data_IF_671659674686
#
_entry.id   IF_671659674686
#
_cell.length_a   1.000
_cell.length_b   1.000
_cell.length_c   1.000
_cell.angle_alpha   90.00
_cell.angle_beta   90.00
_cell.angle_gamma   90.00
#
_symmetry.space_group_name_H-M   'P 1'
#
loop_
_entity.id
_entity.type
_entity.pdbx_description
1 polymer ?
#
# COMPACT_ATOMS: atom_id res chain seq x y z
N UNK A 1 -23.58 5.40 23.13
CA UNK A 1 -22.32 5.17 24.00
C UNK A 1 -21.90 4.24 22.88
N UNK A 2 -20.33 4.53 22.36
CA UNK A 2 -19.88 3.59 21.97
C UNK A 2 -19.48 2.56 22.61
N UNK A 3 -19.84 0.94 21.86
CA UNK A 3 -19.04 -0.32 22.55
C UNK A 3 -17.84 0.01 23.30
N UNK A 4 -17.54 -0.22 24.73
CA UNK A 4 -15.70 -0.75 24.62
C UNK A 4 -15.16 -1.30 23.55
N UNK A 5 -15.87 -2.23 22.71
CA UNK A 5 -14.83 -2.73 21.78
C UNK A 5 -14.09 -2.03 20.92
N UNK A 6 -14.41 -0.84 20.27
CA UNK A 6 -14.71 0.16 19.33
C UNK A 6 -13.32 0.89 19.38
N UNK A 7 -13.31 1.22 21.07
CA UNK A 7 -12.34 2.68 21.23
C UNK A 7 -11.32 1.92 20.72
N UNK A 8 -10.02 2.70 20.35
CA UNK A 8 -8.55 2.36 19.88
C UNK A 8 -8.47 2.87 21.22
N UNK A 9 -7.79 2.10 22.60
CA UNK A 9 -6.47 2.75 23.03
C UNK A 9 -5.01 3.05 22.40
N UNK A 10 -4.21 4.36 23.45
CA UNK A 10 -3.41 4.78 22.72
C UNK A 10 -2.82 5.15 23.86
N UNK A 11 -1.50 4.87 24.09
CA UNK A 11 -0.40 4.97 25.20
C UNK A 11 0.56 4.80 24.82
N UNK A 12 1.59 5.39 25.22
CA UNK A 12 3.20 6.07 25.31
C UNK A 12 3.75 4.95 26.74
N UNK A 13 4.79 4.36 25.93
CA UNK A 13 5.47 3.51 26.99
C UNK A 13 6.31 4.50 27.20
N UNK A 14 7.32 4.26 28.84
CA UNK A 14 7.99 4.68 29.39
C UNK A 14 9.40 4.33 28.32
N UNK A 15 9.49 3.93 27.66
CA UNK A 15 10.85 3.50 26.68
C UNK A 15 10.48 4.57 25.36
N UNK A 16 9.06 5.67 25.38
CA UNK A 16 8.83 6.31 24.15
C UNK A 16 8.40 5.83 23.27
N UNK A 17 7.94 4.28 23.09
CA UNK A 17 7.00 3.71 21.55
C UNK A 17 5.77 3.68 22.11
N UNK A 18 4.99 4.45 20.95
CA UNK A 18 3.41 4.32 21.33
C UNK A 18 2.84 3.23 20.61
N UNK A 19 1.86 2.58 21.53
CA UNK A 19 1.17 1.68 21.49
C UNK A 19 -0.36 1.65 21.30
N UNK A 20 -0.54 1.07 20.16
CA UNK A 20 -2.41 1.15 19.61
C UNK A 20 -3.33 -0.35 19.69
N UNK A 21 -4.02 -0.44 20.87
CA UNK A 21 -4.86 -1.10 20.59
C UNK A 21 -5.68 -1.57 20.64
N UNK A 22 -6.76 -2.25 19.79
CA UNK A 22 -8.15 -2.10 19.68
C UNK A 22 -8.36 -3.76 20.13
N UNK A 23 -9.28 -3.75 21.20
CA UNK A 23 -9.99 -4.72 21.77
C UNK A 23 -11.19 -5.60 20.77
N UNK A 24 -11.05 -6.79 20.40
CA UNK A 24 -11.94 -7.57 19.30
C UNK A 24 -12.43 -8.46 19.96
N UNK A 25 -13.47 -8.43 20.58
CA UNK A 25 -14.07 -9.36 22.21
C UNK A 25 -14.57 -10.37 21.22
N UNK A 26 -14.76 -11.01 19.98
CA UNK A 26 -15.58 -12.19 19.29
C UNK A 26 -14.44 -12.71 18.63
N UNK A 27 -13.23 -12.36 19.06
CA UNK A 27 -12.17 -13.03 18.02
C UNK A 27 -11.64 -13.92 18.80
N UNK A 28 -10.99 -15.12 18.40
CA UNK A 28 -9.83 -15.99 18.78
C UNK A 28 -8.47 -15.42 18.54
N UNK A 29 -7.97 -14.91 17.77
CA UNK A 29 -6.98 -14.75 17.33
C UNK A 29 -6.51 -13.42 17.78
N UNK A 30 -5.21 -12.90 17.51
CA UNK A 30 -4.92 -11.46 17.89
C UNK A 30 -3.56 -11.20 16.89
N UNK A 31 -3.44 -10.21 16.81
CA UNK A 31 -2.66 -9.66 15.29
C UNK A 31 -1.73 -8.04 16.54
N UNK A 32 -0.41 -8.38 15.74
CA UNK A 32 0.27 -7.17 16.18
C UNK A 32 1.32 -6.81 15.09
N UNK A 33 1.69 -5.33 15.43
CA UNK A 33 2.57 -5.11 13.94
C UNK A 33 3.42 -3.99 14.47
N UNK A 34 4.75 -4.11 14.12
CA UNK A 34 5.19 -2.69 14.67
C UNK A 34 5.59 -2.09 12.71
N UNK A 35 5.18 -0.76 13.05
CA UNK A 35 4.76 0.00 11.92
C UNK A 35 6.13 1.35 12.27
N UNK A 36 7.26 1.41 10.85
CA UNK A 36 8.16 2.26 10.97
C UNK A 36 7.95 3.17 9.88
N UNK A 37 7.75 4.71 10.16
CA UNK A 37 7.39 5.67 9.47
C UNK A 37 8.49 5.87 8.62
N UNK A 38 9.26 4.66 7.42
CA UNK A 38 10.14 4.65 6.50
C UNK A 38 9.28 3.92 5.21
N UNK A 39 9.51 4.18 3.91
CA UNK A 39 9.15 3.35 3.13
C UNK A 39 9.80 3.90 1.57
N UNK A 40 10.19 3.28 0.39
CA UNK A 40 11.15 3.30 -0.11
C UNK A 40 11.21 4.92 -0.84
N UNK A 41 9.94 5.85 -0.90
CA UNK A 41 9.84 7.16 -1.06
C UNK A 41 10.92 7.72 0.25
N UNK A 42 11.48 7.18 1.22
CA UNK A 42 12.35 8.10 2.35
C UNK A 42 14.53 7.75 1.62
N UNK A 43 14.27 7.02 0.71
CA UNK A 43 15.30 6.36 0.16
C UNK A 43 15.94 7.34 -0.75
N UNK A 44 17.37 7.54 -1.36
CA UNK A 44 18.09 8.03 -2.14
C UNK A 44 17.55 7.19 -3.35
N UNK A 45 18.79 7.82 -4.23
CA UNK A 45 19.06 6.70 -5.63
C UNK A 45 20.02 6.10 -5.17
N UNK A 46 21.06 6.19 -4.39
CA UNK A 46 22.08 4.97 -4.28
C UNK A 46 21.58 4.18 -3.17
N UNK A 47 20.71 4.35 -2.60
CA UNK A 47 20.13 3.20 -1.74
C UNK A 47 18.72 2.70 -1.68
N UNK A 48 18.41 2.92 -2.98
CA UNK A 48 17.40 2.44 -3.34
C UNK A 48 16.98 0.64 -3.36
N UNK A 49 15.70 0.52 -2.62
CA UNK A 49 15.38 -0.89 -1.96
C UNK A 49 16.05 -1.27 -0.87
N UNK A 50 16.54 -0.51 -0.33
CA UNK A 50 17.34 -0.75 0.86
C UNK A 50 15.61 -0.58 2.14
N UNK A 51 14.29 -0.41 2.22
CA UNK A 51 13.56 -0.35 3.02
C UNK A 51 12.95 -1.96 2.85
N UNK A 52 13.06 -2.80 1.43
CA UNK A 52 12.55 -4.06 1.03
C UNK A 52 13.78 -4.58 1.41
N UNK A 53 14.89 -4.04 1.44
CA UNK A 53 16.27 -5.27 1.92
C UNK A 53 16.01 -5.38 3.33
N UNK A 54 16.04 -4.40 4.30
CA UNK A 54 15.47 -4.68 5.79
C UNK A 54 14.46 -5.27 5.93
N UNK A 55 13.37 -5.45 5.19
CA UNK A 55 12.41 -6.35 5.48
C UNK A 55 12.55 -8.03 5.48
N UNK A 56 13.47 -8.52 4.54
CA UNK A 56 14.07 -9.58 4.23
C UNK A 56 15.00 -10.10 5.12
N UNK A 57 16.18 -9.28 5.68
CA UNK A 57 16.78 -9.08 7.20
C UNK A 57 16.57 -9.27 8.20
N UNK A 58 15.23 -8.68 8.99
CA UNK A 58 14.82 -9.03 9.53
C UNK A 58 14.03 -9.95 10.58
N UNK A 59 14.53 -11.08 8.94
CA UNK A 59 13.67 -12.29 9.16
C UNK A 59 14.58 -13.56 9.51
N UNK A 60 15.92 -12.85 9.41
CA UNK A 60 17.18 -13.61 10.07
C UNK A 60 17.55 -13.35 11.06
N UNK A 61 18.98 -14.38 11.53
CA UNK A 61 18.96 -14.39 13.20
C UNK A 61 18.98 -13.01 13.65
N UNK A 62 18.99 -13.23 15.15
CA UNK A 62 18.41 -12.56 15.92
C UNK A 62 19.57 -12.63 17.13
N UNK A 63 19.54 -12.01 18.14
CA UNK A 63 20.63 -11.58 18.96
C UNK A 63 20.08 -12.95 20.07
N UNK A 64 18.28 -13.71 19.88
CA UNK A 64 18.63 -15.27 20.77
C UNK A 64 18.23 -15.72 20.43
N UNK A 65 17.52 -15.83 18.69
CA UNK A 65 17.37 -16.54 18.17
C UNK A 65 17.36 -16.91 16.65
N UNK A 66 17.74 -17.97 15.97
CA UNK A 66 18.37 -18.37 15.23
C UNK A 66 16.70 -18.25 13.79
N UNK A 67 16.57 -18.05 12.61
CA UNK A 67 15.67 -17.11 11.18
C UNK A 67 14.42 -19.05 11.61
N UNK A 68 15.19 -20.06 12.07
CA UNK A 68 14.81 -20.93 11.99
C UNK A 68 13.52 -21.30 12.88
N UNK A 69 14.22 -20.82 14.32
CA UNK A 69 13.64 -21.23 15.67
C UNK A 69 12.77 -19.45 15.87
N UNK A 70 12.85 -18.87 14.92
CA UNK A 70 12.03 -17.93 14.72
C UNK A 70 10.23 -18.41 14.16
N UNK A 71 10.44 -19.09 13.31
CA UNK A 71 9.46 -19.95 12.52
C UNK A 71 8.92 -21.39 13.35
N UNK A 72 10.22 -21.35 13.56
CA UNK A 72 9.26 -22.31 14.57
C UNK A 72 8.89 -22.03 15.61
N UNK A 73 8.83 -21.38 16.29
CA UNK A 73 8.21 -20.96 17.43
C UNK A 73 6.64 -20.30 17.22
N UNK A 74 6.75 -19.68 16.15
CA UNK A 74 5.16 -19.32 15.44
C UNK A 74 5.07 -19.88 14.85
N UNK A 75 5.09 -21.00 14.17
CA UNK A 75 4.38 -22.33 13.58
C UNK A 75 3.85 -23.69 14.42
N UNK A 76 4.74 -23.53 15.59
CA UNK A 76 4.27 -24.19 16.52
C UNK A 76 3.02 -24.09 17.37
N UNK A 77 2.89 -22.93 17.24
CA UNK A 77 1.23 -22.13 18.14
C UNK A 77 0.18 -21.68 17.06
N UNK A 78 0.41 -22.32 15.73
CA UNK A 78 -0.30 -22.49 14.94
C UNK A 78 -0.31 -20.59 14.01
N UNK A 79 0.82 -19.96 14.58
CA UNK A 79 0.46 -18.11 14.04
C UNK A 79 1.44 -18.55 12.53
N UNK A 80 1.37 -16.93 12.14
CA UNK A 80 2.40 -16.81 10.74
C UNK A 80 2.96 -15.24 11.40
N UNK A 81 3.95 -15.03 10.69
CA UNK A 81 4.52 -13.64 10.68
C UNK A 81 4.31 -13.40 9.03
N UNK A 82 4.39 -11.78 8.69
CA UNK A 82 4.87 -11.60 7.40
C UNK A 82 4.82 -9.88 7.64
N UNK A 83 5.93 -9.49 6.70
CA UNK A 83 5.89 -7.58 6.65
C UNK A 83 5.72 -7.39 4.92
N UNK A 84 5.55 -6.17 4.67
CA UNK A 84 5.33 -4.99 3.49
C UNK A 84 6.05 -3.99 3.73
N UNK A 85 6.88 -3.77 2.91
CA UNK A 85 7.38 -2.36 2.57
C UNK A 85 6.10 -1.70 1.16
N UNK A 86 5.81 -0.36 1.85
CA UNK A 86 5.21 0.26 1.41
C UNK A 86 6.33 1.42 0.65
N UNK A 87 5.73 2.50 -0.36
CA UNK A 87 6.43 3.97 -0.28
C UNK A 87 6.46 5.00 0.76
N UNK A 88 5.66 4.76 1.94
CA UNK A 88 5.74 5.69 2.79
C UNK A 88 5.68 4.85 4.30
N UNK A 89 5.88 3.64 4.34
CA UNK A 89 6.10 2.63 5.51
C UNK A 89 6.55 1.51 5.13
N UNK A 90 6.74 1.16 6.32
CA UNK A 90 7.42 -0.54 6.02
C UNK A 90 7.07 -1.38 7.62
N UNK A 91 6.35 -2.32 7.68
CA UNK A 91 5.86 -2.83 8.96
C UNK A 91 5.95 -4.28 8.72
N UNK A 92 5.94 -5.05 9.98
CA UNK A 92 6.10 -6.51 10.34
C UNK A 92 5.04 -6.59 11.55
N UNK A 93 4.27 -8.07 10.95
CA UNK A 93 3.36 -8.74 11.93
C UNK A 93 3.13 -9.63 12.75
N UNK A 94 2.85 -10.55 13.19
CA UNK A 94 2.02 -11.43 13.61
C UNK A 94 0.91 -12.01 14.13
N UNK A 95 0.27 -13.27 13.23
CA UNK A 95 -1.55 -13.48 14.19
C UNK A 95 -0.75 -14.59 14.44
N UNK A 96 -1.48 -14.52 15.80
CA UNK A 96 -1.81 -16.14 16.30
C UNK A 96 -2.73 -16.13 17.51
N UNK A 97 -3.16 -17.29 17.73
CA UNK A 97 -4.18 -17.34 18.84
C UNK A 97 -4.35 -16.67 19.73
N UNK A 98 -5.13 -15.91 19.96
CA UNK A 98 -4.73 -15.09 21.31
C UNK A 98 -4.15 -14.96 22.87
N UNK A 99 -3.77 -16.46 22.85
CA UNK A 99 -3.19 -16.79 24.49
C UNK A 99 -1.95 -16.67 24.30
N UNK A 100 -1.08 -16.57 22.68
CA UNK A 100 0.19 -16.94 22.18
C UNK A 100 0.24 -15.41 22.13
N UNK A 101 -0.77 -14.26 22.19
CA UNK A 101 0.17 -13.12 21.48
C UNK A 101 1.21 -12.82 22.11
N UNK A 102 2.13 -13.07 23.62
CA UNK A 102 3.03 -12.58 24.22
C UNK A 102 4.15 -13.26 23.54
N UNK A 103 4.11 -14.50 22.82
CA UNK A 103 5.44 -14.76 22.17
C UNK A 103 5.33 -14.22 20.31
N UNK A 104 4.35 -13.91 20.09
CA UNK A 104 4.11 -13.07 18.80
C UNK A 104 4.97 -11.82 19.09
N UNK A 105 4.24 -11.05 20.12
CA UNK A 105 5.56 -9.48 20.54
C UNK A 105 6.42 -9.61 21.34
N UNK A 106 6.79 -11.04 21.90
CA UNK A 106 8.25 -11.26 21.93
C UNK A 106 9.40 -11.63 20.65
N UNK A 107 8.95 -12.25 19.67
CA UNK A 107 9.62 -12.21 18.63
C UNK A 107 9.38 -10.66 17.75
N UNK A 108 8.58 -10.15 17.49
CA UNK A 108 8.71 -8.57 16.89
C UNK A 108 9.64 -7.89 17.09
N UNK A 109 9.61 -7.99 19.09
CA UNK A 109 10.31 -6.62 19.53
C UNK A 109 12.16 -7.24 19.39
N UNK A 110 12.09 -8.39 19.44
CA UNK A 110 13.63 -9.19 18.97
C UNK A 110 14.35 -8.93 17.50
N UNK A 111 13.20 -9.26 16.22
CA UNK A 111 13.57 -8.68 15.05
C UNK A 111 13.86 -6.97 14.94
N UNK A 112 12.86 -6.42 15.57
CA UNK A 112 13.44 -4.73 15.33
C UNK A 112 14.41 -4.48 16.44
N UNK A 113 14.65 -4.92 17.37
CA UNK A 113 15.57 -4.33 18.07
C UNK A 113 16.81 -5.12 18.60
N UNK A 114 16.95 -6.64 17.77
CA UNK A 114 18.04 -7.08 17.84
C UNK A 114 18.48 -8.16 16.86
N UNK A 115 18.57 -7.14 15.67
CA UNK A 115 18.52 -8.28 14.22
C UNK A 115 20.56 -8.22 14.35
N UNK A 116 20.95 -9.47 13.89
CA UNK A 116 22.28 -9.68 13.90
C UNK A 116 22.85 -8.76 12.47
N UNK A 117 21.97 -8.61 11.23
CA UNK A 117 22.31 -8.38 10.02
C UNK A 117 23.72 -8.46 9.32
N UNK A 118 23.68 -9.98 9.58
CA UNK A 118 25.56 -10.44 9.54
C UNK A 118 25.79 -10.49 7.62
N UNK A 119 27.16 -10.43 7.34
CA UNK A 119 27.42 -9.96 5.97
C UNK A 119 26.84 -11.34 5.19
N UNK A 120 26.97 -12.71 5.66
CA UNK A 120 26.45 -13.80 4.81
C UNK A 120 25.38 -14.04 4.67
N UNK A 121 24.26 -12.93 5.62
CA UNK A 121 23.16 -13.30 5.09
C UNK A 121 22.64 -12.40 4.25
N UNK A 122 23.50 -10.42 4.38
CA UNK A 122 23.04 -9.83 3.51
C UNK A 122 23.54 -10.24 1.95
N UNK A 123 24.89 -11.00 1.50
CA UNK A 123 25.12 -11.79 0.91
C UNK A 123 24.19 -12.54 -0.29
N UNK A 124 23.62 -13.05 0.78
CA UNK A 124 22.67 -13.85 0.49
C UNK A 124 21.18 -13.84 0.12
N UNK A 125 20.65 -12.54 0.98
CA UNK A 125 19.64 -12.04 0.57
C UNK A 125 19.57 -11.06 -0.90
N UNK A 126 20.85 -10.67 -1.19
CA UNK A 126 21.40 -9.74 -2.22
C UNK A 126 20.44 -10.88 -3.16
N UNK A 127 21.11 -11.34 -3.60
CA UNK A 127 20.96 -12.95 -4.59
C UNK A 127 19.47 -12.83 -4.85
N UNK A 128 18.97 -13.52 -3.34
CA UNK A 128 17.53 -13.92 -3.56
C UNK A 128 16.21 -12.28 -4.10
N UNK A 129 16.68 -11.02 -3.58
CA UNK A 129 16.15 -9.93 -3.97
C UNK A 129 16.45 -9.92 -5.52
N UNK A 130 17.27 -10.24 -5.80
CA UNK A 130 18.07 -9.76 -7.72
C UNK A 130 17.22 -10.85 -8.38
N UNK A 131 16.72 -11.97 -7.51
CA UNK A 131 16.01 -13.14 -8.39
C UNK A 131 14.64 -12.42 -8.35
N UNK A 132 13.92 -12.08 -7.21
CA UNK A 132 12.98 -11.16 -7.46
C UNK A 132 12.82 -9.90 -8.31
N UNK A 133 13.28 -9.19 -8.66
CA UNK A 133 13.79 -8.21 -9.26
C UNK A 133 13.56 -8.85 -10.82
N UNK A 134 13.99 -9.32 -10.89
CA UNK A 134 14.25 -10.22 -12.24
C UNK A 134 12.54 -10.46 -12.91
N UNK A 135 11.79 -11.98 -11.66
CA UNK A 135 10.63 -11.57 -11.57
C UNK A 135 9.50 -11.29 -11.80
N UNK A 136 9.87 -9.78 -10.89
CA UNK A 136 8.75 -8.10 -11.27
C UNK A 136 9.24 -8.31 -12.71
N UNK A 137 10.20 -7.67 -13.60
CA UNK A 137 10.53 -7.78 -14.86
C UNK A 137 10.36 -8.66 -15.88
N UNK A 138 10.03 -9.79 -15.58
CA UNK A 138 9.67 -10.91 -16.48
C UNK A 138 7.91 -10.90 -16.36
N UNK A 139 7.53 -10.04 -15.72
CA UNK A 139 6.08 -10.36 -15.02
C UNK A 139 5.63 -8.96 -15.90
N UNK A 140 4.75 -8.73 -17.16
CA UNK A 140 4.21 -7.58 -17.60
C UNK A 140 3.01 -6.88 -16.08
N UNK A 141 2.58 -8.03 -16.04
CA UNK A 141 1.27 -7.48 -15.19
C UNK A 141 1.91 -6.90 -13.99
N UNK A 142 2.64 -7.19 -13.39
CA UNK A 142 3.76 -5.96 -11.82
C UNK A 142 4.52 -4.97 -12.57
N UNK A 143 5.34 -5.76 -13.69
CA UNK A 143 5.85 -4.08 -14.36
C UNK A 143 5.37 -3.09 -15.04
N UNK A 144 4.02 -2.92 -15.28
CA UNK A 144 3.35 -1.97 -15.78
C UNK A 144 3.31 -1.17 -14.54
N UNK A 145 2.93 -1.62 -13.23
CA UNK A 145 3.09 -0.44 -12.22
C UNK A 145 4.27 0.00 -11.87
N UNK A 146 5.72 -0.20 -12.09
CA UNK A 146 7.18 0.25 -12.03
C UNK A 146 6.97 1.09 -12.73
N UNK A 147 6.63 0.37 -13.93
CA UNK A 147 6.82 1.73 -15.39
C UNK A 147 5.89 2.93 -15.34
N UNK A 148 4.71 3.10 -14.77
CA UNK A 148 3.61 3.70 -14.61
C UNK A 148 4.47 4.93 -13.93
N UNK A 149 4.73 4.57 -12.36
CA UNK A 149 5.75 5.53 -11.16
C UNK A 149 6.57 5.82 -11.72
N UNK A 150 7.76 5.44 -12.39
CA UNK A 150 8.72 6.12 -12.95
C UNK A 150 8.36 7.13 -13.97
N UNK A 151 7.49 7.17 -14.85
CA UNK A 151 7.42 8.10 -15.86
C UNK A 151 6.03 8.94 -15.55
N UNK A 152 5.63 9.15 -14.54
CA UNK A 152 4.21 9.73 -13.83
C UNK A 152 5.06 10.42 -12.54
N UNK A 153 5.97 9.98 -11.98
CA UNK A 153 6.92 10.78 -11.23
C UNK A 153 8.98 10.90 -11.34
N UNK A 154 8.55 11.43 -12.63
CA UNK A 154 10.48 11.10 -13.30
C UNK A 154 11.10 11.89 -12.54
N UNK A 155 12.42 11.13 -11.67
CA UNK A 155 13.01 11.74 -10.49
C UNK A 155 12.85 12.48 -9.43
N UNK A 156 11.50 11.71 -8.98
CA UNK A 156 11.10 11.48 -8.13
C UNK A 156 11.48 10.51 -7.01
N UNK A 157 11.14 10.15 -5.90
CA UNK A 157 11.20 9.28 -4.90
C UNK A 157 10.70 8.07 -5.04
N UNK A 158 9.12 8.40 -4.67
CA UNK A 158 7.74 8.05 -5.34
C UNK A 158 7.71 7.31 -6.48
N UNK A 159 8.63 7.95 -7.90
CA UNK A 159 8.82 7.20 -8.79
C UNK A 159 9.50 5.83 -8.70
N UNK A 160 10.59 5.38 -7.67
CA UNK A 160 11.59 4.79 -7.64
C UNK A 160 10.56 3.28 -7.27
N UNK A 161 11.02 1.89 -7.65
CA UNK A 161 10.71 0.66 -7.78
C UNK A 161 10.80 0.67 -6.20
N UNK A 162 9.91 0.06 -5.30
CA UNK A 162 10.36 -0.14 -3.92
C UNK A 162 11.16 -1.49 -3.68
N UNK A 163 11.54 -2.30 -5.05
CA UNK A 163 13.06 -3.38 -4.63
C UNK A 163 13.77 -2.99 -4.68
N UNK A 164 13.69 -1.49 -5.13
CA UNK A 164 15.12 -0.51 -5.79
C UNK A 164 15.55 -1.24 -7.33
N UNK A 165 17.26 -1.25 -7.86
CA UNK A 165 17.49 -1.38 -8.89
C UNK A 165 18.81 -2.41 -8.33
N UNK A 166 19.43 -3.25 -9.47
CA UNK A 166 20.67 -4.38 -9.55
C UNK A 166 21.99 -3.80 -8.84
N UNK A 167 21.85 -2.65 -9.17
CA UNK A 167 23.14 -1.77 -8.72
C UNK A 167 22.91 -1.03 -7.48
N UNK A 168 21.67 -1.16 -7.07
CA UNK A 168 21.89 -0.68 -5.55
C UNK A 168 21.52 -1.80 -4.44
N UNK A 169 20.96 -2.65 -5.07
CA UNK A 169 20.88 -3.93 -3.89
C UNK A 169 22.10 -4.88 -4.14
N UNK A 170 22.89 -4.89 -5.27
CA UNK A 170 24.04 -5.63 -5.41
C UNK A 170 24.88 -4.79 -4.36
N UNK A 171 25.05 -3.54 -3.74
CA UNK A 171 26.04 -2.75 -3.59
C UNK A 171 25.53 -2.26 -2.17
N UNK A 172 24.67 -3.45 -1.70
CA UNK A 172 24.30 -3.20 -0.01
C UNK A 172 25.99 -3.97 0.92
N UNK A 173 26.00 -3.37 1.56
CA UNK A 173 27.21 -3.98 2.80
C UNK A 173 26.28 -3.60 4.01
N UNK A 174 26.74 -4.25 5.44
CA UNK A 174 26.73 -4.57 6.17
C UNK A 174 26.82 -3.45 6.83
N UNK A 175 27.80 -2.02 6.56
CA UNK A 175 27.82 -0.76 6.82
C UNK A 175 26.55 -0.02 6.56
N UNK A 176 26.69 -0.42 5.64
CA UNK A 176 24.97 0.78 4.55
C UNK A 176 23.94 0.45 4.99
N UNK A 177 23.39 -0.74 4.91
CA UNK A 177 22.37 -1.26 5.95
C UNK A 177 22.05 -1.16 6.97
N UNK A 178 23.44 -1.43 7.75
CA UNK A 178 22.88 -0.97 9.71
C UNK A 178 23.14 0.77 9.61
N UNK A 179 23.45 1.40 8.57
CA UNK A 179 23.51 3.03 8.51
C UNK A 179 22.13 3.38 8.35
N UNK A 180 21.38 2.86 7.50
CA UNK A 180 20.03 3.05 7.15
C UNK A 180 18.43 2.70 7.95
N UNK A 181 19.48 1.27 8.68
CA UNK A 181 18.51 0.95 10.30
C UNK A 181 18.47 1.86 11.31
N UNK A 182 19.62 2.67 11.23
CA UNK A 182 20.17 3.68 12.61
C UNK A 182 19.48 4.50 12.28
N UNK A 183 19.44 5.52 11.04
CA UNK A 183 18.74 6.26 10.43
C UNK A 183 16.92 6.16 10.89
N UNK A 184 16.45 5.05 10.40
CA UNK A 184 15.06 5.29 10.61
C UNK A 184 14.09 4.26 11.80
N UNK A 185 14.85 3.17 11.98
CA UNK A 185 14.36 2.26 13.20
C UNK A 185 14.82 2.76 14.44
N UNK A 186 14.28 3.74 14.54
CA UNK A 186 14.53 4.38 16.11
C UNK A 186 12.68 4.54 16.92
N UNK A 187 13.00 4.69 18.05
CA UNK A 187 11.41 4.82 18.95
C UNK A 187 10.75 5.95 18.58
N UNK A 188 11.03 7.02 18.50
CA UNK A 188 9.99 8.01 17.27
C UNK A 188 9.56 7.79 16.34
N UNK A 189 10.04 6.98 14.76
CA UNK A 189 9.72 6.87 14.36
C UNK A 189 9.01 5.73 13.94
N UNK A 190 8.71 5.01 15.11
CA UNK A 190 7.71 3.38 15.26
C UNK A 190 6.73 3.50 16.24
N UNK A 191 5.76 2.25 16.02
CA UNK A 191 4.81 2.02 16.75
C UNK A 191 3.95 0.80 16.88
N UNK A 192 3.43 0.61 17.69
CA UNK A 192 2.94 -1.07 17.83
C UNK A 192 1.42 -1.03 17.59
N UNK A 193 0.63 -2.00 16.91
CA UNK A 193 -0.82 -1.91 16.68
C UNK A 193 -0.93 -3.15 17.17
N UNK A 194 -2.13 -3.36 18.04
CA UNK A 194 -2.51 -4.44 18.10
C UNK A 194 -4.17 -4.68 18.29
N UNK A 195 -4.81 -5.62 17.79
CA UNK A 195 -5.91 -5.81 18.18
C UNK A 195 -6.24 -7.38 18.50
N UNK A 196 -7.39 -7.81 19.26
CA UNK A 196 -7.22 -8.95 19.88
C UNK A 196 -8.35 -8.74 20.44
N UNK A 197 -8.60 -10.00 21.21
CA UNK A 197 -9.56 -10.31 22.68
C UNK A 197 -8.85 -10.07 23.89
N UNK A 198 -7.91 -8.87 24.00
CA UNK A 198 -7.22 -8.67 25.97
C UNK A 198 -8.01 -7.49 26.03
N UNK A 199 -8.13 -7.51 27.72
CA UNK A 199 -8.13 -6.66 28.26
C UNK A 199 -7.18 -5.52 28.21
N UNK A 200 -7.29 -4.40 27.92
CA UNK A 200 -6.30 -2.76 27.58
C UNK A 200 -5.15 -3.02 28.78
N UNK A 201 -5.18 -3.26 29.90
CA UNK A 201 -4.17 -3.34 31.09
C UNK A 201 -3.64 -4.30 30.97
N UNK A 202 -3.94 -5.84 30.06
CA UNK A 202 -2.57 -7.14 29.94
C UNK A 202 -2.39 -6.90 29.09
N UNK A 203 -2.42 -6.31 27.46
CA UNK A 203 -2.06 -5.97 26.95
C UNK A 203 -0.73 -5.46 26.67
N UNK A 204 -1.05 -4.07 27.26
CA UNK A 204 -0.15 -2.89 27.52
C UNK A 204 1.01 -3.31 28.62
N UNK A 205 0.50 -4.13 28.91
CA UNK A 205 1.42 -4.85 30.08
C UNK A 205 2.39 -5.58 29.53
N UNK A 206 2.00 -6.50 29.10
CA UNK A 206 2.66 -7.60 27.70
C UNK A 206 3.41 -6.62 26.48
N UNK A 207 2.85 -5.67 26.55
CA UNK A 207 3.68 -4.90 25.23
C UNK A 207 5.12 -4.51 25.89
N UNK A 208 4.74 -3.55 27.34
CA UNK A 208 5.61 -2.90 28.37
C UNK A 208 7.05 -4.09 28.17
N UNK A 209 7.15 -5.15 28.48
CA UNK A 209 7.83 -6.43 28.75
C UNK A 209 8.94 -6.16 27.94
N UNK A 210 8.62 -6.32 26.49
CA UNK A 210 9.01 -6.39 24.97
C UNK A 210 8.99 -5.19 24.40
N UNK A 211 8.62 -4.40 24.15
CA UNK A 211 9.04 -3.25 23.62
C UNK A 211 9.52 -1.61 25.04
N UNK A 212 9.36 -1.59 25.89
CA UNK A 212 9.75 -0.32 26.58
C UNK A 212 11.22 -0.22 26.36
N UNK A 213 11.95 -0.29 25.46
CA UNK A 213 13.15 -0.06 25.16
C UNK A 213 13.26 1.13 24.29
N UNK A 214 14.43 1.93 24.25
CA UNK A 214 14.64 3.53 24.06
C UNK A 214 15.71 2.85 23.12
N UNK A 215 15.38 3.64 21.41
CA UNK A 215 16.63 3.21 20.48
C UNK A 215 16.50 5.09 19.81
N UNK A 216 17.72 5.41 20.25
CA UNK A 216 17.47 6.78 20.04
C UNK A 216 18.07 7.13 18.27
N UNK A 217 17.45 8.37 17.74
CA UNK A 217 18.25 8.32 16.35
C UNK A 217 19.44 8.87 16.32
N UNK A 218 19.75 8.24 15.16
CA UNK A 218 21.49 8.69 15.48
C UNK A 218 21.22 9.05 13.64
N UNK A 219 20.50 9.52 13.13
CA UNK A 219 21.57 10.14 11.86
C UNK A 219 19.83 10.64 11.41
N UNK A 220 19.90 11.45 10.75
CA UNK A 220 18.62 12.46 9.49
C UNK A 220 18.68 11.65 8.64
N UNK A 221 17.04 11.32 8.60
CA UNK A 221 16.67 10.79 7.18
C UNK A 221 16.64 11.95 6.01
N UNK A 222 16.38 11.59 4.92
CA UNK A 222 16.13 12.19 3.71
C UNK A 222 14.41 12.92 3.53
N UNK A 223 15.10 14.30 3.37
CA UNK A 223 13.46 15.22 3.22
C UNK A 223 12.93 14.97 1.89
N UNK A 224 11.14 14.44 2.24
CA UNK A 224 10.94 14.22 1.01
C UNK A 224 10.84 15.44 -0.06
N UNK A 225 10.45 15.40 -1.26
CA UNK A 225 10.17 16.21 -2.19
C UNK A 225 8.95 16.28 -3.07
N UNK A 226 7.98 17.00 -2.86
CA UNK A 226 6.78 17.33 -3.54
C UNK A 226 7.00 16.51 -5.54
N UNK A 227 6.71 15.79 -5.78
CA UNK A 227 6.78 14.93 -7.13
C UNK A 227 6.19 16.01 -7.82
N UNK A 228 7.36 15.76 -9.00
CA UNK A 228 6.60 16.38 -10.28
C UNK A 228 5.65 15.42 -11.01
N UNK A 229 4.81 15.81 -11.52
CA UNK A 229 4.25 14.73 -12.05
C UNK A 229 4.08 15.26 -13.78
N UNK A 230 3.85 14.15 -15.10
CA UNK A 230 4.13 14.47 -15.96
C UNK A 230 3.43 13.82 -17.15
N UNK A 231 2.54 14.28 -17.78
CA UNK A 231 1.81 13.98 -18.53
C UNK A 231 1.75 13.58 -20.02
N UNK A 232 0.75 12.67 -20.71
CA UNK A 232 1.05 12.20 -21.55
C UNK A 232 1.02 10.58 -21.93
N UNK A 233 1.29 10.29 -23.03
CA UNK A 233 1.53 8.80 -23.26
C UNK A 233 2.83 8.27 -23.57
N UNK A 234 3.03 7.06 -22.53
CA UNK A 234 4.43 6.59 -22.77
C UNK A 234 4.46 5.08 -23.07
N UNK A 235 4.47 5.05 -24.26
CA UNK A 235 4.79 3.54 -24.61
C UNK A 235 6.19 2.62 -24.40
N UNK A 236 6.04 1.69 -23.77
CA UNK A 236 7.12 0.43 -24.16
C UNK A 236 7.08 -0.44 -25.44
N UNK A 237 7.68 -0.26 -26.08
CA UNK A 237 7.72 -1.81 -26.57
C UNK A 237 8.27 -3.00 -26.31
N UNK A 238 7.68 -3.83 -26.08
CA UNK A 238 8.21 -5.19 -25.39
C UNK A 238 7.20 -6.82 -26.32
N UNK A 239 8.01 -7.52 -26.53
CA UNK A 239 7.73 -8.60 -27.70
C UNK A 239 6.15 -9.32 -26.64
N UNK A 240 5.15 -9.02 -26.30
CA UNK A 240 4.34 -9.55 -26.17
C UNK A 240 3.03 -10.14 -26.37
N UNK A 241 1.57 -10.69 -26.27
CA UNK A 241 0.98 -11.07 -27.14
C UNK A 241 -0.26 -10.19 -26.42
N UNK A 242 -0.52 -9.68 -24.98
CA UNK A 242 -1.11 -8.83 -25.05
C UNK A 242 -0.48 -6.92 -24.47
N UNK A 243 -1.63 -6.07 -24.60
CA UNK A 243 -0.93 -5.09 -23.84
C UNK A 243 -1.43 -4.60 -22.31
N UNK A 244 -0.70 -4.85 -21.80
CA UNK A 244 -0.95 -3.92 -20.45
C UNK A 244 -0.99 -2.52 -20.49
N UNK A 245 -1.73 -1.62 -19.75
CA UNK A 245 -1.81 -0.40 -19.70
C UNK A 245 -2.39 -0.03 -18.27
N UNK A 246 -1.92 1.06 -17.77
CA UNK A 246 -2.31 2.00 -17.10
C UNK A 246 -3.14 3.67 -17.44
N UNK A 247 -4.24 3.74 -17.73
CA UNK A 247 -4.37 5.31 -17.58
C UNK A 247 -4.97 5.88 -16.02
N UNK A 248 -4.48 6.86 -15.78
CA UNK A 248 -4.47 7.94 -14.88
C UNK A 248 -4.30 9.08 -14.99
N UNK A 249 -4.64 9.80 -13.17
CA UNK A 249 -4.76 11.19 -13.52
C UNK A 249 -4.22 11.65 -11.90
N UNK A 250 -4.54 13.14 -11.48
CA UNK A 250 -3.73 13.49 -10.24
C UNK A 250 -5.15 13.12 -9.59
N UNK A 251 -4.68 12.23 -8.82
CA UNK A 251 -5.44 12.08 -7.13
C UNK A 251 -5.55 12.80 -6.42
N UNK A 252 -6.07 12.99 -4.80
CA UNK A 252 -6.08 13.80 -3.86
C UNK A 252 -5.23 13.21 -2.58
N UNK A 253 -4.73 14.04 -2.35
CA UNK A 253 -3.26 13.69 -1.09
C UNK A 253 -4.19 13.04 -0.30
N UNK A 254 -3.87 11.91 1.07
CA UNK A 254 -4.45 11.38 1.91
C UNK A 254 -5.04 12.26 3.49
N UNK A 255 -6.35 13.17 2.98
CA UNK A 255 -7.20 13.09 4.07
C UNK A 255 -8.19 12.73 4.09
N UNK A 256 -9.10 12.71 5.00
CA UNK A 256 -9.81 11.54 5.52
C UNK A 256 -11.47 11.51 4.38
N UNK A 257 -11.26 12.78 4.23
CA UNK A 257 -12.52 12.81 3.22
C UNK A 257 -12.53 12.81 1.69
N UNK A 258 -11.40 13.08 1.67
CA UNK A 258 -10.92 12.38 -0.15
C UNK A 258 -10.58 11.38 -0.10
N UNK A 259 -9.63 11.04 0.58
CA UNK A 259 -9.79 9.13 0.30
C UNK A 259 -11.10 8.92 0.51
N UNK A 260 -11.90 8.72 1.11
CA UNK A 260 -13.37 8.59 1.13
C UNK A 260 -13.99 8.58 -0.38
N UNK A 261 -13.66 9.62 -0.99
CA UNK A 261 -14.38 10.20 -2.24
C UNK A 261 -13.95 9.80 -3.31
N UNK A 262 -12.68 9.42 -3.15
CA UNK A 262 -11.65 8.80 -3.97
C UNK A 262 -11.70 7.28 -3.94
N UNK A 263 -12.08 6.71 -3.05
CA UNK A 263 -12.36 5.22 -3.01
C UNK A 263 -13.84 4.56 -3.50
N UNK A 264 -15.08 5.78 -3.34
CA UNK A 264 -16.71 5.52 -3.62
C UNK A 264 -16.36 5.56 -5.17
N UNK A 265 -15.76 6.85 -5.56
CA UNK A 265 -15.80 6.92 -6.79
C UNK A 265 -14.86 5.93 -7.88
N UNK A 266 -14.07 5.48 -7.62
CA UNK A 266 -12.82 4.78 -8.18
C UNK A 266 -13.67 3.00 -8.39
N UNK A 267 -14.52 2.72 -7.20
CA UNK A 267 -15.60 2.01 -6.97
C UNK A 267 -16.25 2.18 -8.07
N UNK A 268 -17.26 2.42 -8.30
CA UNK A 268 -18.01 2.95 -9.25
C UNK A 268 -17.55 2.68 -10.70
N UNK A 269 -16.46 2.99 -10.86
CA UNK A 269 -15.81 3.31 -12.21
C UNK A 269 -15.18 2.53 -12.43
N UNK A 270 -14.84 1.53 -11.54
CA UNK A 270 -13.92 0.32 -12.08
C UNK A 270 -13.47 -0.66 -10.61
N UNK A 271 -13.83 -0.57 -9.82
CA UNK A 271 -13.73 -1.39 -8.37
C UNK A 271 -14.19 -2.33 -8.17
N UNK A 272 -15.53 -3.07 -8.91
CA UNK A 272 -16.04 -4.06 -8.88
C UNK A 272 -16.67 -4.89 -10.17
N UNK A 273 -17.15 -6.15 -10.57
CA UNK A 273 -18.01 -6.68 -11.42
C UNK A 273 -18.93 -5.88 -11.38
N UNK A 274 -19.67 -4.89 -10.92
CA UNK A 274 -20.82 -4.27 -11.00
C UNK A 274 -20.34 -2.63 -11.66
N UNK A 275 -19.03 -2.33 -11.34
CA UNK A 275 -18.58 -1.41 -12.04
C UNK A 275 -18.81 -1.25 -13.78
N UNK A 276 -18.83 0.22 -13.82
CA UNK A 276 -19.01 1.18 -15.52
C UNK A 276 -18.38 0.10 -16.28
N UNK A 277 -16.46 0.28 -16.08
CA UNK A 277 -15.67 -0.29 -17.02
C UNK A 277 -15.65 -1.75 -17.07
N UNK A 278 -15.87 -2.54 -15.76
CA UNK A 278 -15.74 -4.11 -16.17
C UNK A 278 -17.22 -4.40 -17.02
N UNK A 279 -18.28 -4.12 -16.63
CA UNK A 279 -19.49 -4.14 -17.39
C UNK A 279 -19.53 -3.78 -18.88
N UNK A 280 -18.72 -2.82 -19.24
CA UNK A 280 -19.11 -2.55 -20.44
C UNK A 280 -17.78 -2.67 -21.62
N UNK A 281 -16.26 -2.87 -20.67
CA UNK A 281 -15.38 -3.40 -21.34
C UNK A 281 -15.18 -4.61 -21.81
N UNK A 282 -15.90 -5.13 -20.13
CA UNK A 282 -15.45 -6.90 -20.06
C UNK A 282 -16.69 -7.33 -20.68
N UNK A 283 -17.51 -7.13 -19.20
CA UNK A 283 -19.07 -7.98 -19.96
C UNK A 283 -19.74 -7.97 -21.55
N UNK A 284 -19.83 -6.81 -21.73
CA UNK A 284 -20.87 -6.58 -23.10
C UNK A 284 -19.63 -6.36 -24.27
N UNK A 285 -18.60 -6.42 -24.31
CA UNK A 285 -17.49 -6.48 -25.34
C UNK A 285 -17.10 -7.89 -24.95
N UNK A 286 -16.37 -8.01 -23.90
CA UNK A 286 -15.77 -8.94 -23.94
C UNK A 286 -13.87 -8.17 -25.04
N UNK A 287 -13.70 -7.71 -24.50
CA UNK A 287 -12.38 -6.56 -24.60
C UNK A 287 -10.77 -7.15 -23.82
N UNK A 288 -11.36 -7.59 -22.45
CA UNK A 288 -9.97 -7.93 -21.73
C UNK A 288 -10.71 -8.99 -20.75
N UNK A 289 -9.92 -9.49 -20.10
CA UNK A 289 -10.10 -10.32 -18.78
C UNK A 289 -10.14 -9.24 -17.25
N UNK A 290 -9.09 -8.75 -17.31
CA UNK A 290 -8.55 -7.95 -16.28
C UNK A 290 -8.84 -6.54 -16.77
N UNK A 291 -9.90 -5.49 -15.45
CA UNK A 291 -9.99 -4.07 -15.70
C UNK A 291 -10.38 -3.55 -14.46
N UNK A 292 -9.92 -2.55 -14.14
CA UNK A 292 -9.73 -1.86 -12.68
C UNK A 292 -9.54 -0.89 -12.43
N UNK A 293 -9.85 0.00 -11.54
CA UNK A 293 -9.82 1.39 -10.89
C UNK A 293 -9.64 1.35 -9.64
N UNK A 294 -8.39 1.98 -8.96
CA UNK A 294 -8.12 2.08 -7.90
C UNK A 294 -7.78 3.36 -7.38
N UNK A 295 -7.80 4.04 -6.44
CA UNK A 295 -6.71 5.24 -5.73
C UNK A 295 -5.92 4.74 -5.12
N UNK A 296 -4.80 5.74 -5.17
CA UNK A 296 -3.22 5.82 -3.97
C UNK A 296 -2.83 6.98 -4.04
N UNK A 297 -3.12 6.88 -2.69
CA UNK A 297 -3.60 8.67 -1.75
C UNK A 297 -2.24 8.15 -0.63
N UNK A 298 -1.53 8.83 -1.06
CA UNK A 298 0.18 9.64 -0.48
C UNK A 298 -0.23 11.20 0.56
N UNK A 299 1.08 11.16 1.45
CA UNK A 299 1.09 12.13 2.39
C UNK A 299 0.55 13.39 2.06
N UNK A 300 1.15 13.71 0.34
CA UNK A 300 1.30 14.90 -0.31
C UNK A 300 0.71 15.05 -1.66
N UNK A 301 0.61 13.73 -2.30
CA UNK A 301 -0.16 13.19 -3.30
C UNK A 301 -1.21 11.98 -3.87
N UNK A 302 -2.00 12.42 -4.49
CA UNK A 302 -2.74 10.93 -4.69
C UNK A 302 -2.41 10.84 -6.38
N UNK A 303 -2.50 9.85 -6.69
CA UNK A 303 -3.07 8.88 -8.61
C UNK A 303 -4.48 8.50 -8.25
N UNK A 304 -5.37 8.38 -8.94
CA UNK A 304 -6.01 7.47 -9.65
C UNK A 304 -6.05 6.66 -10.96
N UNK A 305 -6.21 5.46 -10.80
CA UNK A 305 -5.35 4.83 -12.05
C UNK A 305 -6.61 3.84 -12.26
N UNK A 306 -6.46 3.45 -14.09
CA UNK A 306 -7.34 2.63 -15.00
C UNK A 306 -6.72 1.46 -14.93
N UNK A 307 -6.48 0.06 -14.89
CA UNK A 307 -5.53 -0.75 -15.13
C UNK A 307 -6.11 -1.87 -16.14
N UNK A 308 -5.66 -2.20 -17.17
CA UNK A 308 -6.20 -2.98 -18.09
C UNK A 308 -5.16 -4.25 -18.84
N UNK A 309 -5.49 -5.01 -19.20
CA UNK A 309 -4.68 -5.91 -20.16
C UNK A 309 -6.04 -6.35 -21.12
N UNK A 310 -5.37 -6.39 -22.53
CA UNK A 310 -6.14 -7.17 -23.79
C UNK A 310 -5.26 -7.24 -24.54
N UNK A 311 -5.67 -7.76 -25.84
CA UNK A 311 -5.12 -8.00 -27.20
C UNK A 311 -4.94 -7.20 -28.24
N UNK A 312 -3.86 -6.89 -28.74
CA UNK A 312 -3.35 -5.68 -29.79
C UNK A 312 -4.10 -5.74 -29.95
N UNK A 313 -4.97 -6.09 -31.09
CA UNK A 313 -6.24 -5.92 -31.98
C UNK A 313 -7.47 -5.21 -31.35
N UNK A 314 -7.86 -5.74 -30.20
CA UNK A 314 -8.50 -5.05 -29.22
C UNK A 314 -8.34 -3.70 -28.72
N UNK A 315 -7.17 -3.31 -28.83
CA UNK A 315 -6.48 -2.12 -27.26
C UNK A 315 -7.02 -0.83 -27.81
N UNK A 316 -7.15 -0.77 -29.14
CA UNK A 316 -7.74 0.61 -29.40
C UNK A 316 -9.31 0.95 -28.72
N UNK A 317 -9.60 -0.27 -29.62
CA UNK A 317 -11.33 0.06 -28.99
C UNK A 317 -11.44 0.06 -27.67
N UNK A 318 -10.67 -0.78 -26.75
CA UNK A 318 -10.66 -0.81 -25.55
C UNK A 318 -10.64 0.90 -24.72
N UNK A 319 -9.95 1.28 -25.31
CA UNK A 319 -9.30 2.81 -25.20
C UNK A 319 -10.44 3.99 -25.80
N UNK A 320 -11.02 3.24 -26.48
CA UNK A 320 -12.10 3.71 -27.30
C UNK A 320 -13.13 4.32 -25.80
N UNK A 321 -13.67 2.76 -25.48
CA UNK A 321 -14.63 2.66 -24.66
C UNK A 321 -14.31 3.59 -22.95
N UNK A 322 -13.35 2.76 -22.76
CA UNK A 322 -12.87 3.95 -21.57
C UNK A 322 -13.03 5.48 -21.50
N UNK A 323 -12.44 5.51 -22.65
CA UNK A 323 -12.55 7.41 -22.82
C UNK A 323 -13.73 7.89 -22.95
N UNK A 324 -14.68 7.18 -23.43
CA UNK A 324 -16.30 7.49 -23.39
C UNK A 324 -16.94 7.41 -22.31
N UNK A 325 -16.50 6.63 -21.67
CA UNK A 325 -16.94 6.33 -20.12
C UNK A 325 -16.96 7.14 -19.12
N UNK A 326 -15.05 7.91 -19.02
CA UNK A 326 -14.64 8.98 -19.04
C UNK A 326 -15.72 10.24 -18.92
N UNK A 327 -15.66 10.22 -20.49
CA UNK A 327 -16.52 11.46 -20.53
C UNK A 327 -17.89 11.29 -20.21
N UNK A 328 -18.54 10.32 -20.59
CA UNK A 328 -19.91 10.23 -19.85
C UNK A 328 -19.91 10.78 -18.40
N UNK A 329 -19.16 10.26 -17.68
CA UNK A 329 -19.18 10.55 -16.19
C UNK A 329 -19.10 12.09 -15.89
N UNK A 330 -17.72 12.65 -16.53
CA UNK A 330 -17.59 13.89 -16.82
C UNK A 330 -18.53 14.85 -16.97
N UNK A 331 -19.86 14.65 -18.51
CA UNK A 331 -20.82 15.38 -18.69
C UNK A 331 -22.44 14.73 -18.01
N UNK A 332 -22.12 13.66 -17.25
CA UNK A 332 -23.88 12.90 -17.02
C UNK A 332 -23.96 13.16 -15.66
N UNK A 333 -22.23 13.17 -15.16
CA UNK A 333 -21.53 12.64 -13.34
C UNK A 333 -22.02 11.07 -12.47
N UNK A 334 -22.20 10.90 -11.81
CA UNK A 334 -22.89 9.91 -11.24
C UNK A 334 -23.85 9.82 -10.72
N UNK A 335 -24.96 9.08 -10.45
CA UNK A 335 -26.30 8.95 -10.36
C UNK A 335 -26.36 8.84 -9.15
N UNK A 336 -27.74 9.23 -8.09
CA UNK A 336 -28.18 9.02 -6.71
C UNK A 336 -27.82 7.25 -6.46
N UNK A 337 -28.44 6.18 -7.56
CA UNK A 337 -28.46 4.88 -7.36
C UNK A 337 -27.07 4.69 -7.00
N UNK A 338 -25.91 5.17 -8.00
CA UNK A 338 -24.68 4.40 -7.68
C UNK A 338 -24.01 4.76 -6.43
N UNK A 339 -24.23 6.37 -6.45
CA UNK A 339 -23.01 6.68 -4.70
C UNK A 339 -23.91 5.88 -3.41
N UNK A 340 -24.87 5.82 -3.79
CA UNK A 340 -26.13 4.57 -2.45
C UNK A 340 -25.24 3.44 -2.34
N UNK A 341 -25.59 2.56 -3.61
CA UNK A 341 -25.14 1.51 -4.09
C UNK A 341 -23.32 1.02 -3.34
N UNK A 342 -22.89 2.33 -3.84
CA UNK A 342 -21.58 1.83 -3.05
C UNK A 342 -21.01 2.16 -1.83
N UNK A 343 -21.57 3.52 -1.52
CA UNK A 343 -22.51 3.59 0.22
C UNK A 343 -21.72 2.31 0.82
N UNK A 344 -23.22 1.87 0.35
CA UNK A 344 -23.98 0.32 1.13
C UNK A 344 -22.83 -0.92 1.00
N UNK A 345 -21.98 -0.57 -0.57
CA UNK A 345 -20.83 -1.85 -0.15
C UNK A 345 -19.87 -1.47 0.15
N UNK A 346 -19.16 -0.72 0.59
CA UNK A 346 -18.11 -0.07 1.30
C UNK A 346 -18.32 0.06 3.03
N UNK A 347 -19.83 0.18 3.27
CA UNK A 347 -20.07 0.31 5.00
C UNK A 347 -20.18 -1.41 4.88
N UNK A 348 -20.63 -2.29 4.12
CA UNK A 348 -20.46 -3.89 3.89
C UNK A 348 -18.84 -4.28 4.39
N UNK A 349 -18.26 -3.85 3.47
CA UNK A 349 -16.45 -4.14 3.45
C UNK A 349 -15.78 -3.63 4.80
N UNK A 350 -16.49 -2.59 4.90
CA UNK A 350 -16.21 -2.15 6.60
C UNK A 350 -16.55 -3.11 7.17
N UNK A 351 -17.67 -3.44 7.66
CA UNK A 351 -18.38 -4.75 8.64
C UNK A 351 -16.83 -5.78 8.32
N UNK A 352 -17.43 -6.41 7.13
CA UNK A 352 -16.21 -7.54 7.17
C UNK A 352 -15.10 -7.50 7.81
N UNK A 353 -14.17 -6.45 7.44
CA UNK A 353 -12.81 -5.92 8.03
C UNK A 353 -12.87 -6.11 9.39
N UNK A 354 -13.43 -5.97 9.77
CA UNK A 354 -13.73 -5.70 11.34
C UNK A 354 -13.95 -6.98 11.57
N UNK A 355 -14.13 -8.19 11.05
CA UNK A 355 -14.18 -9.70 11.71
C UNK A 355 -12.75 -9.80 12.21
N UNK A 356 -11.55 -9.42 11.33
CA UNK A 356 -10.26 -10.28 10.93
C UNK A 356 -9.34 -9.02 12.27
N UNK A 357 -8.56 -9.58 12.77
CA UNK A 357 -7.75 -9.00 13.48
C UNK A 357 -6.85 -8.59 12.55
N UNK A 358 -5.98 -8.61 12.10
CA UNK A 358 -5.29 -7.95 10.92
C UNK A 358 -5.48 -6.89 10.14
N UNK A 359 -6.77 -7.08 9.69
CA UNK A 359 -7.34 -5.86 9.43
C UNK A 359 -7.52 -4.75 9.93
N UNK A 360 -7.56 -4.68 11.21
CA UNK A 360 -8.43 -3.54 12.48
C UNK A 360 -6.45 -3.77 12.87
N UNK A 361 -5.83 -3.95 12.73
CA UNK A 361 -4.36 -3.89 13.48
C UNK A 361 -4.08 -2.79 12.45
N UNK A 362 -3.32 -3.62 11.34
CA UNK A 362 -3.70 -2.53 10.11
C UNK A 362 -4.46 -1.15 9.82
N UNK A 363 -5.70 -1.06 9.79
CA UNK A 363 -6.54 0.27 9.64
C UNK A 363 -6.73 0.80 10.95
N UNK A 364 -5.90 0.70 12.03
CA UNK A 364 -5.35 1.64 13.42
C UNK A 364 -4.18 2.38 13.13
N UNK A 365 -3.19 1.09 12.74
CA UNK A 365 -1.97 1.76 12.24
C UNK A 365 -2.16 2.55 11.41
N UNK A 366 -2.59 2.67 10.20
CA UNK A 366 -2.79 3.43 8.84
C UNK A 366 -3.17 4.82 9.68
N UNK A 367 -4.37 5.01 9.83
CA UNK A 367 -4.91 5.81 10.75
C UNK A 367 -3.71 6.45 11.62
N UNK A 368 -3.36 6.47 12.11
CA UNK A 368 -2.20 7.25 13.43
C UNK A 368 -0.91 7.32 12.12
N UNK A 369 -0.69 6.35 11.72
CA UNK A 369 0.67 7.08 10.44
C UNK A 369 -0.29 8.26 9.72
N UNK A 370 -1.13 8.14 9.25
CA UNK A 370 -1.64 9.46 8.06
C UNK A 370 -2.51 10.78 8.74
N UNK A 371 -3.32 9.90 9.62
CA UNK A 371 -3.92 11.51 10.58
C UNK A 371 -3.21 11.56 12.02
N UNK A 372 -2.67 10.54 12.67
CA UNK A 372 -2.61 11.02 14.19
C UNK A 372 -3.44 10.98 14.86
N UNK A 373 -4.44 10.13 14.64
CA UNK A 373 -5.61 9.90 15.60
C UNK A 373 -6.68 8.48 14.56
N UNK A 374 -7.24 8.08 15.80
CA UNK A 374 -8.18 6.77 15.04
C UNK A 374 -9.72 7.08 14.94
N UNK A 375 -10.09 6.83 14.17
CA UNK A 375 -11.37 7.03 13.77
C UNK A 375 -12.11 5.65 14.15
N UNK A 376 -13.44 5.72 14.96
CA UNK A 376 -14.37 4.61 14.77
C UNK A 376 -15.32 3.99 13.83
N UNK A 377 -16.05 2.93 14.39
CA UNK A 377 -16.52 2.47 12.85
C UNK A 377 -17.64 3.55 12.80
N UNK A 378 -18.47 3.67 13.61
CA UNK A 378 -19.32 4.68 13.46
C UNK A 378 -19.37 6.23 12.63
N UNK A 379 -17.96 6.52 13.08
CA UNK A 379 -17.43 7.64 12.82
C UNK A 379 -16.97 7.58 11.35
N UNK A 380 -16.63 5.83 10.54
CA UNK A 380 -16.41 5.79 9.75
C UNK A 380 -17.58 5.53 8.69
N UNK A 381 -18.41 4.86 9.20
CA UNK A 381 -19.51 4.79 8.23
C UNK A 381 -20.44 6.22 8.13
N UNK A 382 -20.45 6.99 9.22
CA UNK A 382 -20.69 8.31 8.83
C UNK A 382 -19.82 9.52 7.83
N UNK A 383 -18.93 8.94 7.77
CA UNK A 383 -18.02 9.47 6.58
C UNK A 383 -18.27 8.90 5.35
N UNK A 384 -18.93 8.12 4.71
CA UNK A 384 -18.95 7.29 3.79
C UNK A 384 -20.27 8.29 3.11
N UNK A 385 -21.25 8.13 4.46
CA UNK A 385 -22.73 8.26 4.47
C UNK A 385 -22.69 9.36 3.76
N UNK A 386 -21.50 11.05 4.39
CA UNK A 386 -21.55 12.01 3.81
C UNK A 386 -20.71 12.55 2.53
N UNK A 387 -20.49 11.68 2.02
CA UNK A 387 -20.28 11.64 0.56
C UNK A 387 -20.98 12.55 -0.34
N UNK A 388 -20.89 12.98 -1.03
CA UNK A 388 -22.29 13.91 -1.87
C UNK A 388 -21.94 13.25 -3.41
N UNK A 389 -22.94 13.65 -4.11
CA UNK A 389 -22.81 13.41 -5.75
C UNK A 389 -21.71 14.48 -6.35
N UNK A 390 -22.08 15.69 -5.88
CA UNK A 390 -20.66 16.81 -5.62
C UNK A 390 -19.73 16.66 -5.51
N UNK A 391 -19.32 16.39 -4.47
CA UNK A 391 -17.65 15.47 -3.46
C UNK A 391 -17.47 14.58 -4.85
N UNK A 392 -18.05 13.36 -5.39
CA UNK A 392 -17.63 12.97 -6.65
C UNK A 392 -17.70 13.43 -7.83
N UNK A 393 -18.65 14.27 -8.34
CA UNK A 393 -18.28 15.13 -9.54
C UNK A 393 -17.24 16.02 -9.73
N UNK A 394 -16.77 16.37 -8.01
CA UNK A 394 -15.73 17.67 -8.44
C UNK A 394 -14.09 16.65 -8.46
N UNK A 395 -14.21 15.17 -7.93
CA UNK A 395 -13.05 14.59 -8.01
C UNK A 395 -13.25 13.88 -9.12
N UNK A 396 -13.92 13.47 -9.64
CA UNK A 396 -14.36 13.20 -11.06
C UNK A 396 -12.99 14.21 -12.21
N UNK A 397 -13.59 15.43 -12.25
CA UNK A 397 -13.18 16.87 -13.33
C UNK A 397 -12.06 16.59 -12.68
N UNK A 398 -11.52 16.64 -11.11
CA UNK A 398 -9.84 16.78 -10.91
C UNK A 398 -8.95 15.92 -11.65
N UNK A 399 -9.40 14.71 -11.56
CA UNK A 399 -8.46 13.35 -12.16
C UNK A 399 -8.55 13.28 -13.39
N UNK A 400 -9.34 13.49 -14.23
CA UNK A 400 -10.02 12.92 -15.65
C UNK A 400 -9.99 14.29 -16.59
N UNK A 401 -9.99 15.32 -15.90
CA UNK A 401 -10.27 16.93 -16.43
C UNK A 401 -8.68 17.05 -17.70
N UNK A 402 -9.40 17.03 -18.99
CA UNK A 402 -8.15 17.13 -19.65
C UNK A 402 -7.31 18.49 -19.92
N UNK A 403 -6.23 18.43 -19.74
CA UNK A 403 -4.94 17.94 -20.68
C UNK A 403 -4.31 16.55 -19.54
N UNK A 404 -4.91 16.64 -17.80
CA UNK A 404 -3.86 16.08 -17.09
C UNK A 404 -4.37 14.57 -16.85
N UNK A 405 -3.59 13.82 -18.03
CA UNK A 405 -3.97 12.67 -18.41
C UNK A 405 -2.66 11.39 -18.43
N UNK A 406 -2.06 10.65 -17.98
CA UNK A 406 -1.03 10.05 -17.92
C UNK A 406 -1.29 8.39 -18.58
N UNK A 407 -0.61 7.93 -19.66
CA UNK A 407 -1.06 6.47 -20.30
C UNK A 407 0.34 6.06 -20.47
N UNK A 408 0.60 5.06 -19.10
CA UNK A 408 2.10 4.02 -19.76
C UNK A 408 1.16 2.75 -20.29
N UNK A 409 2.43 2.25 -21.07
CA UNK A 409 1.20 0.75 -22.15
C UNK A 409 2.70 -0.18 -22.30
N UNK A 410 2.49 -1.41 -22.05
CA UNK A 410 3.67 -2.21 -22.61
C UNK A 410 3.10 -3.34 -23.46
N UNK A 411 3.56 -3.28 -24.80
CA UNK A 411 3.10 -4.58 -25.61
C UNK A 411 4.17 -4.09 -27.20
N UNK A 412 3.39 -4.67 -27.81
CA UNK A 412 4.05 -4.74 -29.51
C UNK A 412 3.43 -3.95 -30.19
N UNK A 413 3.36 -2.83 -29.83
CA UNK A 413 2.40 -0.98 -30.13
C UNK A 413 3.07 -0.59 -31.06
N UNK A 414 2.40 -0.27 -32.16
CA UNK A 414 2.88 0.17 -33.77
C UNK A 414 2.70 1.85 -33.57
N UNK A 415 3.50 2.53 -34.07
CA UNK A 415 3.44 4.03 -34.80
C UNK A 415 1.76 4.29 -34.99
N UNK A 416 0.95 3.58 -35.48
CA UNK A 416 -0.41 3.62 -35.94
C UNK A 416 -1.13 3.93 -34.53
N UNK A 417 -0.89 2.70 -33.45
CA UNK A 417 -1.58 2.74 -32.75
C UNK A 417 -1.08 4.08 -31.45
N UNK A 418 -0.01 4.30 -31.26
CA UNK A 418 0.45 5.30 -30.78
C UNK A 418 -0.08 6.66 -31.67
N UNK A 419 -0.57 6.76 -32.30
CA UNK A 419 -0.97 7.90 -32.99
C UNK A 419 -2.56 7.78 -32.82
N UNK A 420 -3.32 6.76 -32.74
CA UNK A 420 -4.71 6.71 -32.15
C UNK A 420 -4.76 6.95 -31.08
N UNK A 421 -4.10 6.22 -29.56
CA UNK A 421 -4.15 6.65 -28.76
C UNK A 421 -4.12 8.39 -28.40
N UNK A 422 -2.89 8.92 -29.00
CA UNK A 422 -2.88 10.57 -28.82
C UNK A 422 -4.04 11.06 -29.15
N UNK A 423 -4.82 10.66 -30.43
CA UNK A 423 -6.03 11.26 -30.86
C UNK A 423 -7.12 11.18 -29.62
N UNK A 424 -7.17 10.04 -29.35
CA UNK A 424 -8.40 9.57 -28.06
C UNK A 424 -8.19 10.55 -26.93
N UNK A 425 -7.27 10.78 -26.15
CA UNK A 425 -6.83 11.65 -25.13
C UNK A 425 -6.14 12.75 -25.34
N UNK A 426 -6.46 13.37 -26.56
CA UNK A 426 -5.59 14.51 -26.65
C UNK A 426 -4.20 14.75 -25.73
N UNK A 427 -3.12 14.06 -25.84
CA UNK A 427 -2.34 13.57 -25.41
C UNK A 427 -0.88 13.76 -26.17
#
# INVERSE_FOLDING_TARGET
>A
MQEPSQIVHRKVLPGGITVLFQKAPHTVSASAGVFVRVGSRHESSKNAGYCHFLEHMLFKDTAKRSAKQQAEDIERVGGFTNAATSREYTYFHVTVAGKHIGIGLELLAEMIYEPLLQQSDIDNEAGVILEELQGYEDSPEDYIHDFYYQNFFPKNSLGRDIIGTRESVSGVTHKSILDFYDTYYHTENMFLSISGNFEPDEIFTIAAKYFNRTRVKKREGNSLSLPKKKWGYFPKKKKLEQVYFILGGEGFAREFHNASSASLFTHILGGGTSSRLFQKVREEKGLCYHITAYPSSYADVGINSIVCSTSKEKFITCLEIISDEIKSVLDHGISEKELLDAQTNHEGTLSISYEQTESRMNTIALMELYYGRNFSYEERVKEIYSITLEDLNMFAKSVFGIPKLHLSALGNLSLKEEKAVRRIFSI
#
